data_IF_471084894683
#
_entry.id   IF_471084894683
#
_cell.length_a   1.000
_cell.length_b   1.000
_cell.length_c   1.000
_cell.angle_alpha   90.00
_cell.angle_beta   90.00
_cell.angle_gamma   90.00
#
_symmetry.space_group_name_H-M   'P 1'
#
loop_
_entity.id
_entity.type
_entity.pdbx_description
1 polymer ?
#
# COMPACT_ATOMS: atom_id res chain seq x y z
N UNK A 1 11.67 0.44 4.01
CA UNK A 1 11.29 0.23 3.06
C UNK A 1 10.91 -1.38 2.58
N UNK A 2 10.46 -1.59 2.00
CA UNK A 2 9.72 -3.26 1.33
C UNK A 2 9.70 -2.56 0.00
N UNK A 3 10.32 -2.99 -0.85
CA UNK A 3 10.35 -2.71 -2.40
C UNK A 3 9.30 -3.75 -2.84
N UNK A 4 8.94 -2.68 -4.02
CA UNK A 4 7.70 -3.74 -4.93
C UNK A 4 8.06 -5.10 -5.27
N UNK A 5 9.17 -5.80 -5.29
CA UNK A 5 10.00 -7.30 -5.80
C UNK A 5 9.82 -7.72 -4.25
N UNK A 6 9.50 -6.97 -2.89
CA UNK A 6 9.81 -8.14 -1.69
C UNK A 6 8.31 -7.89 -1.10
N UNK A 7 7.62 -6.90 -1.76
CA UNK A 7 5.80 -7.54 -0.99
C UNK A 7 5.33 -8.62 -2.31
N UNK A 8 4.48 -9.23 -2.06
CA UNK A 8 3.40 -10.08 -2.61
C UNK A 8 2.68 -9.26 -3.25
N UNK A 9 2.47 -9.31 -4.87
CA UNK A 9 1.32 -8.68 -5.69
C UNK A 9 0.86 -9.87 -6.41
N UNK A 10 -0.32 -9.76 -6.01
CA UNK A 10 -1.38 -10.53 -6.71
C UNK A 10 -1.19 -10.87 -8.64
N UNK A 11 -0.96 -12.31 -8.67
CA UNK A 11 -0.79 -12.10 -10.31
C UNK A 11 0.55 -11.34 -10.65
N UNK A 12 1.45 -10.69 -9.98
CA UNK A 12 2.65 -9.77 -10.07
C UNK A 12 3.26 -10.45 -11.25
N UNK A 13 3.94 -11.32 -11.45
CA UNK A 13 4.46 -12.59 -11.96
C UNK A 13 4.01 -12.91 -13.39
N UNK A 14 2.44 -12.36 -13.58
CA UNK A 14 1.46 -12.55 -15.17
C UNK A 14 1.97 -11.35 -15.81
N UNK A 15 2.39 -10.96 -17.08
CA UNK A 15 3.17 -9.92 -17.76
C UNK A 15 1.24 -9.25 -18.51
N UNK A 16 0.54 -10.08 -18.44
CA UNK A 16 -0.87 -9.29 -18.90
C UNK A 16 -1.18 -8.48 -18.25
N UNK A 17 -0.99 -8.62 -16.64
CA UNK A 17 -1.71 -8.05 -15.92
C UNK A 17 -0.40 -6.25 -15.00
N UNK A 18 0.87 -6.70 -14.86
CA UNK A 18 1.93 -6.21 -14.35
C UNK A 18 3.33 -6.08 -14.95
N UNK A 19 3.54 -5.21 -14.86
CA UNK A 19 4.74 -4.85 -16.06
C UNK A 19 5.66 -4.44 -14.95
N UNK A 20 6.82 -5.11 -15.23
CA UNK A 20 7.98 -4.55 -14.22
C UNK A 20 8.81 -3.67 -15.04
N UNK A 21 8.69 -2.63 -14.56
CA UNK A 21 9.92 -1.44 -14.77
C UNK A 21 10.64 -0.78 -14.36
N UNK A 22 11.92 -0.38 -14.80
CA UNK A 22 12.69 0.70 -14.61
C UNK A 22 12.08 2.06 -14.62
N UNK A 23 12.47 2.93 -13.36
CA UNK A 23 11.83 4.09 -12.88
C UNK A 23 12.38 4.97 -12.65
N UNK A 24 12.98 6.13 -13.50
CA UNK A 24 14.20 6.62 -12.98
C UNK A 24 14.10 7.71 -11.64
N UNK A 25 12.79 7.80 -11.45
CA UNK A 25 12.98 9.06 -10.08
C UNK A 25 12.69 7.79 -9.00
N UNK A 26 12.01 6.38 -9.26
CA UNK A 26 12.30 5.03 -7.99
C UNK A 26 13.82 5.00 -7.18
N UNK A 27 13.45 4.49 -5.67
CA UNK A 27 14.43 4.35 -4.84
C UNK A 27 14.69 2.88 -4.99
N UNK A 28 13.89 2.07 -5.73
CA UNK A 28 14.72 0.72 -6.03
C UNK A 28 14.83 0.75 -7.91
N UNK A 29 15.99 -0.07 -8.53
CA UNK A 29 15.25 -0.09 -9.88
C UNK A 29 14.76 -0.70 -10.49
N UNK A 30 13.41 -2.01 -9.93
CA UNK A 30 12.42 -2.49 -10.42
C UNK A 30 11.24 -1.94 -9.70
N UNK A 31 9.95 -1.58 -10.19
CA UNK A 31 8.55 -1.25 -9.11
C UNK A 31 7.49 -1.50 -10.59
N UNK A 32 6.86 -2.31 -9.79
CA UNK A 32 5.61 -2.94 -10.32
C UNK A 32 4.29 -1.47 -11.18
N UNK A 33 4.40 -1.87 -12.23
CA UNK A 33 3.49 -1.19 -13.22
C UNK A 33 2.28 -1.85 -13.64
N UNK A 34 0.68 -1.75 -12.74
CA UNK A 34 -0.49 -1.95 -13.16
C UNK A 34 -0.52 -1.95 -14.20
N UNK A 35 -0.96 -2.80 -15.27
CA UNK A 35 -1.44 -2.88 -16.82
C UNK A 35 -2.86 -2.69 -17.00
N UNK A 36 -3.34 -3.60 -16.38
CA UNK A 36 -5.24 -4.13 -15.97
C UNK A 36 -5.41 -5.31 -15.45
N UNK A 37 -6.12 -5.26 -14.00
CA UNK A 37 -6.63 -6.21 -13.41
C UNK A 37 -7.82 -5.78 -12.49
N UNK A 38 -9.00 -7.39 -12.63
CA UNK A 38 -10.67 -6.77 -11.67
C UNK A 38 -9.94 -7.32 -10.92
N UNK A 39 -8.99 -7.69 -9.84
CA UNK A 39 -9.06 -8.20 -8.54
C UNK A 39 -7.42 -7.39 -7.96
N UNK A 40 -7.37 -6.53 -7.18
CA UNK A 40 -6.24 -6.06 -7.24
C UNK A 40 -5.83 -6.14 -5.45
N UNK A 41 -4.58 -6.99 -5.30
CA UNK A 41 -4.05 -6.99 -3.91
C UNK A 41 -2.96 -6.68 -3.89
N UNK A 42 -1.95 -6.47 -2.70
CA UNK A 42 -0.41 -6.14 -2.76
C UNK A 42 -0.87 -6.34 -0.98
N UNK A 43 -0.02 -7.25 -0.76
CA UNK A 43 1.10 -7.48 0.76
C UNK A 43 2.57 -7.60 0.94
N UNK A 44 2.88 -6.45 2.19
CA UNK A 44 3.87 -7.05 2.81
C UNK A 44 3.85 -6.93 3.65
N UNK A 45 5.11 -8.23 3.82
CA UNK A 45 5.52 -8.80 5.45
C UNK A 45 6.62 -8.15 6.39
N UNK A 46 6.58 -8.00 7.03
CA UNK A 46 8.00 -7.95 8.09
C UNK A 46 7.98 -8.59 9.35
N UNK A 47 9.04 -9.02 10.05
CA UNK A 47 9.18 -9.33 11.29
C UNK A 47 9.31 -8.21 11.81
N UNK A 48 8.81 -7.82 13.06
CA UNK A 48 8.80 -7.25 14.19
C UNK A 48 10.53 -6.81 14.85
N UNK A 49 11.29 -8.05 14.99
CA UNK A 49 12.74 -8.13 15.39
C UNK A 49 13.74 -7.28 14.47
N UNK A 50 13.25 -7.05 13.37
CA UNK A 50 13.86 -5.82 12.36
C UNK A 50 13.40 -4.88 12.56
N UNK A 51 12.77 -4.44 13.55
CA UNK A 51 12.27 -3.24 13.87
C UNK A 51 12.59 -2.49 15.34
N UNK A 52 12.87 -1.55 15.91
CA UNK A 52 13.33 -0.96 16.79
C UNK A 52 11.69 -1.56 17.82
N UNK A 53 12.27 -2.19 19.32
CA UNK A 53 11.20 -2.56 19.77
C UNK A 53 10.74 -1.38 21.08
N UNK A 54 9.35 -1.84 21.21
CA UNK A 54 8.70 -1.24 21.85
C UNK A 54 8.25 -0.04 21.37
N UNK A 55 7.97 0.24 20.23
CA UNK A 55 7.68 1.64 19.02
C UNK A 55 6.92 1.10 18.35
N UNK A 56 5.35 2.26 18.21
CA UNK A 56 4.69 2.37 17.47
C UNK A 56 4.65 2.83 15.83
N UNK A 57 4.37 1.76 14.60
CA UNK A 57 4.79 2.25 13.03
C UNK A 57 3.31 2.62 12.55
N UNK A 58 3.57 3.13 11.64
CA UNK A 58 2.59 3.06 10.40
C UNK A 58 3.17 2.88 9.23
N UNK A 59 2.63 2.21 8.38
CA UNK A 59 2.64 1.71 6.84
C UNK A 59 1.85 2.58 6.10
N UNK A 60 2.74 2.36 5.06
CA UNK A 60 2.25 3.59 3.73
C UNK A 60 2.61 2.69 2.60
N UNK A 61 1.74 2.79 1.66
CA UNK A 61 2.01 2.19 0.47
C UNK A 61 2.76 3.52 -0.62
N UNK A 62 3.33 3.76 -1.34
CA UNK A 62 3.94 4.59 -2.16
C UNK A 62 4.06 3.91 -3.65
N UNK A 63 3.22 5.25 -4.41
CA UNK A 63 3.03 4.70 -5.62
C UNK A 63 2.94 5.69 -6.27
N UNK A 64 2.66 6.22 -7.94
CA UNK A 64 2.36 7.02 -8.44
C UNK A 64 1.12 6.57 -9.54
N UNK A 65 0.43 7.61 -10.30
CA UNK A 65 -0.55 7.37 -10.89
C UNK A 65 -0.36 7.55 -12.48
N UNK A 66 -0.40 6.82 -13.41
CA UNK A 66 -0.19 7.06 -14.91
C UNK A 66 -1.34 8.17 -15.23
N UNK A 67 -0.74 8.67 -16.06
CA UNK A 67 -2.07 9.97 -16.97
C UNK A 67 -3.38 8.66 -17.28
N UNK A 68 -4.31 9.06 -17.11
CA UNK A 68 -5.68 8.47 -17.24
C UNK A 68 -6.06 7.22 -16.48
N UNK A 69 -5.19 7.24 -15.32
CA UNK A 69 -6.02 6.22 -14.17
C UNK A 69 -7.20 6.52 -14.03
N UNK A 70 -8.04 6.99 -14.47
CA UNK A 70 -9.44 6.62 -13.86
C UNK A 70 -10.20 5.88 -13.53
N UNK A 71 -9.60 4.54 -13.33
CA UNK A 71 -9.79 3.12 -13.06
C UNK A 71 -9.91 2.99 -11.58
N UNK A 72 -9.12 3.72 -10.78
CA UNK A 72 -9.59 4.14 -9.09
C UNK A 72 -9.73 4.91 -8.61
N UNK A 73 -11.23 6.15 -9.29
CA UNK A 73 -11.81 6.90 -9.17
C UNK A 73 -13.04 6.35 -8.18
N UNK A 74 -12.68 6.80 -6.81
CA UNK A 74 -13.78 6.76 -5.59
C UNK A 74 -13.67 5.17 -5.68
N UNK A 75 -12.63 4.32 -5.95
CA UNK A 75 -12.95 2.89 -5.53
C UNK A 75 -11.92 3.09 -4.39
N UNK A 76 -12.80 2.22 -3.15
CA UNK A 76 -12.96 1.54 -1.89
C UNK A 76 -11.93 0.75 -1.77
N UNK A 77 -10.37 0.94 -1.25
CA UNK A 77 -9.44 -0.27 -1.24
C UNK A 77 -9.46 -0.42 0.12
N UNK A 78 -9.48 -2.05 0.50
CA UNK A 78 -9.54 -2.80 1.83
C UNK A 78 -8.00 -2.10 2.63
N UNK A 79 -7.40 -1.48 3.41
CA UNK A 79 -6.19 -1.81 3.75
C UNK A 79 -6.22 -2.05 4.89
N UNK A 80 -5.37 -3.10 5.45
CA UNK A 80 -5.36 -3.65 6.77
C UNK A 80 -3.78 -3.40 7.18
N UNK A 81 -3.30 -3.70 8.06
CA UNK A 81 -2.60 -4.36 8.68
C UNK A 81 -2.80 -5.07 10.38
N UNK A 82 -1.78 -5.68 10.73
CA UNK A 82 -2.08 -6.85 11.74
C UNK A 82 -0.86 -7.58 11.90
N UNK A 83 -0.75 -8.58 12.81
CA UNK A 83 0.18 -9.70 13.52
C UNK A 83 -0.49 -10.86 12.41
N UNK A 84 0.06 -11.78 11.64
CA UNK A 84 -0.10 -12.80 10.68
C UNK A 84 -0.60 -13.84 11.92
N UNK A 85 -1.83 -14.17 11.46
CA UNK A 85 -2.44 -15.21 12.52
C UNK A 85 -3.55 -14.79 12.99
N UNK A 86 -3.66 -13.44 13.06
CA UNK A 86 -4.67 -12.54 14.22
C UNK A 86 -5.34 -11.94 13.35
N UNK A 87 -6.44 -11.25 14.27
CA UNK A 87 -7.25 -10.23 13.46
C UNK A 87 -6.86 -9.30 13.31
N UNK A 88 -6.91 -8.54 11.68
CA UNK A 88 -5.84 -7.12 11.24
C UNK A 88 -7.15 -5.98 11.82
N UNK A 89 -5.81 -5.16 12.07
CA UNK A 89 -7.01 -3.40 11.58
C UNK A 89 -7.37 -3.45 10.34
N UNK A 90 -8.32 -2.80 9.86
CA UNK A 90 -8.87 -2.76 8.41
C UNK A 90 -9.20 -1.48 8.54
N UNK A 91 -9.39 -0.70 7.14
CA UNK A 91 -9.99 0.57 6.88
C UNK A 91 -10.17 0.93 5.30
N UNK A 92 -11.12 1.44 4.90
CA UNK A 92 -10.78 2.06 3.42
C UNK A 92 -9.81 3.19 3.10
N UNK A 93 -9.28 3.36 2.42
CA UNK A 93 -8.22 3.76 1.64
C UNK A 93 -8.80 4.14 0.03
N UNK A 94 -8.35 5.22 -0.55
CA UNK A 94 -8.33 5.80 -1.88
C UNK A 94 -7.11 6.31 -3.19
N UNK A 95 -7.10 5.64 -3.63
CA UNK A 95 -5.93 5.84 -4.70
C UNK A 95 -5.86 7.04 -5.38
N UNK A 96 -7.28 7.14 -5.41
CA UNK A 96 -8.39 8.79 -6.18
C UNK A 96 -9.25 8.90 -5.93
N UNK A 97 -9.38 9.97 -5.45
CA UNK A 97 -10.89 10.64 -4.49
C UNK A 97 -11.09 11.85 -4.98
N UNK A 98 -12.53 12.04 -5.57
CA UNK A 98 -12.40 13.72 -6.56
C UNK A 98 -12.90 14.71 -5.75
N UNK A 99 -12.66 15.83 -5.76
CA UNK A 99 -12.69 17.30 -4.78
C UNK A 99 -13.87 17.71 -5.46
N UNK A 100 -14.80 17.09 -4.94
CA UNK A 100 -16.26 17.81 -5.03
C UNK A 100 -16.98 18.57 -3.51
N UNK A 101 -17.47 19.52 -3.70
CA UNK A 101 -17.63 20.28 -2.63
C UNK A 101 -18.82 19.94 -2.03
N UNK A 102 -19.42 18.44 -2.05
CA UNK A 102 -20.47 17.90 -1.35
C UNK A 102 -19.85 17.47 -0.12
N UNK A 103 -20.08 18.01 0.96
CA UNK A 103 -19.49 18.14 2.58
C UNK A 103 -19.49 16.96 3.51
N UNK A 104 -20.04 15.49 2.62
CA UNK A 104 -20.27 14.01 2.79
C UNK A 104 -18.97 13.08 3.08
N UNK A 105 -17.58 13.82 1.99
CA UNK A 105 -16.81 13.33 1.89
C UNK A 105 -15.40 13.51 2.72
N UNK A 106 -15.31 14.40 3.51
CA UNK A 106 -14.00 14.89 4.86
C UNK A 106 -13.02 13.33 5.56
N UNK A 107 -14.08 12.76 5.33
CA UNK A 107 -13.49 11.62 6.47
C UNK A 107 -12.51 10.59 5.21
N UNK A 108 -12.38 10.43 3.75
CA UNK A 108 -11.98 9.86 3.23
C UNK A 108 -10.64 10.09 3.35
N UNK A 109 -9.36 8.89 3.69
CA UNK A 109 -8.77 9.23 3.69
C UNK A 109 -8.13 9.19 1.95
N UNK A 110 -6.94 9.98 1.79
CA UNK A 110 -6.99 10.51 0.66
C UNK A 110 -4.83 10.03 0.49
N UNK A 111 -4.30 10.10 -0.95
CA UNK A 111 -3.15 10.00 -1.03
C UNK A 111 -2.70 11.46 -0.50
N UNK A 112 -1.42 11.33 0.23
CA UNK A 112 -0.29 12.32 0.11
C UNK A 112 0.40 12.59 -0.76
N UNK A 113 0.67 14.08 -1.29
CA UNK A 113 1.91 13.79 -2.52
C UNK A 113 3.37 14.57 -1.43
N UNK A 114 4.26 13.32 -1.94
CA UNK A 114 5.39 13.94 -1.32
C UNK A 114 6.67 14.69 -2.25
N UNK A 115 7.40 15.12 -1.36
CA UNK A 115 8.38 16.33 -2.02
C UNK A 115 9.18 15.76 -3.53
N UNK A 116 9.41 14.08 -3.42
CA UNK A 116 9.91 13.36 -4.59
C UNK A 116 8.88 13.01 -5.80
N UNK A 117 7.99 13.91 -5.59
CA UNK A 117 6.49 13.71 -6.73
C UNK A 117 5.84 11.76 -6.50
N UNK A 118 6.37 10.88 -5.83
CA UNK A 118 5.17 10.16 -5.60
C UNK A 118 4.47 10.28 -4.57
N UNK A 119 3.31 9.70 -4.75
CA UNK A 119 2.23 9.88 -3.53
C UNK A 119 2.28 8.82 -2.65
N UNK A 120 1.74 8.95 -1.35
CA UNK A 120 1.68 7.97 -0.37
C UNK A 120 0.47 8.00 0.18
N UNK A 121 -0.16 6.44 0.68
CA UNK A 121 -1.47 6.41 1.72
C UNK A 121 -1.13 5.87 3.19
N UNK A 122 -1.39 5.73 4.23
CA UNK A 122 -1.80 5.22 5.41
C UNK A 122 -2.69 3.80 5.30
N UNK A 123 -1.63 2.70 5.41
CA UNK A 123 -2.50 1.28 5.00
C UNK A 123 -3.04 0.91 6.77
N UNK A 124 -1.94 1.54 7.99
CA UNK A 124 -2.73 1.46 9.61
C UNK A 124 -1.71 1.79 9.87
N UNK A 125 -1.54 1.07 11.37
CA UNK A 125 -0.54 1.17 12.46
C UNK A 125 -0.41 0.14 12.87
N UNK A 126 1.14 -0.38 13.47
CA UNK A 126 0.92 -1.48 14.55
C UNK A 126 2.21 -0.95 15.29
N UNK A 127 2.24 -1.73 16.66
CA UNK A 127 3.26 -1.31 17.74
C UNK A 127 3.99 -2.89 17.75
N UNK A 128 5.15 -2.55 17.34
CA UNK A 128 6.39 -3.81 17.57
C UNK A 128 6.17 -3.90 19.10
N UNK A 129 6.25 -4.80 19.70
CA UNK A 129 5.95 -5.24 20.74
C UNK A 129 7.47 -5.39 21.47
N UNK A 130 7.44 -5.73 22.96
CA UNK A 130 8.93 -5.45 23.30
C UNK A 130 9.62 -6.55 23.66
N UNK A 131 9.41 -8.27 23.10
CA UNK A 131 9.39 -9.24 23.68
C UNK A 131 10.47 -9.76 22.35
N UNK A 132 12.32 -10.09 22.51
CA UNK A 132 12.90 -10.26 21.68
C UNK A 132 13.00 -11.54 21.26
N UNK A 133 12.27 -12.35 22.36
CA UNK A 133 12.08 -13.63 21.82
C UNK A 133 11.02 -14.64 21.03
N UNK A 134 10.11 -13.34 21.05
CA UNK A 134 8.56 -13.59 19.92
C UNK A 134 8.95 -12.77 18.60
N UNK A 135 9.27 -12.89 17.98
CA UNK A 135 9.30 -12.32 16.55
C UNK A 135 8.43 -12.56 15.76
N UNK A 136 6.97 -11.49 16.21
CA UNK A 136 5.97 -11.78 15.27
C UNK A 136 6.48 -11.27 14.25
N UNK A 137 5.49 -11.88 13.16
CA UNK A 137 5.25 -11.26 11.86
C UNK A 137 3.98 -10.27 11.52
N UNK A 138 4.43 -9.06 10.87
CA UNK A 138 3.29 -8.21 10.20
C UNK A 138 3.11 -8.43 9.43
N UNK A 139 1.83 -8.52 9.21
CA UNK A 139 1.04 -7.77 7.65
C UNK A 139 0.40 -6.89 7.25
N UNK A 140 0.58 -6.14 6.22
CA UNK A 140 0.24 -4.98 5.60
C UNK A 140 -0.63 -5.65 4.25
N UNK A 141 -1.75 -4.74 4.41
CA UNK A 141 -2.51 -5.45 2.59
C UNK A 141 -3.12 -4.41 2.16
N UNK A 142 -3.48 -3.90 0.95
CA UNK A 142 -4.19 -2.90 0.52
C UNK A 142 -4.92 -4.12 -0.70
N UNK A 143 -6.23 -4.18 -0.64
CA UNK A 143 -7.25 -4.56 -1.75
C UNK A 143 -8.57 -4.72 -1.93
N UNK A 144 -8.89 -4.76 -3.59
CA UNK A 144 -10.03 -4.50 -3.95
C UNK A 144 -10.05 -5.57 -4.71
N UNK A 145 -11.30 -7.11 -4.39
CA UNK A 145 -11.33 -7.94 -5.00
C UNK A 145 -12.98 -8.36 -5.39
N UNK A 146 -14.12 -7.30 -4.90
CA UNK A 146 -15.54 -7.79 -4.62
C UNK A 146 -16.15 -7.09 -5.89
N UNK A 147 -15.99 -6.17 -6.08
CA UNK A 147 -16.38 -5.07 -7.21
C UNK A 147 -16.09 -5.62 -8.84
N UNK A 148 -15.12 -6.11 -8.89
CA UNK A 148 -14.76 -6.54 -10.33
C UNK A 148 -14.02 -5.79 -11.41
N UNK A 149 -14.54 -4.46 -11.04
CA UNK A 149 -13.91 -3.23 -11.63
C UNK A 149 -12.37 -3.38 -12.26
N UNK A 150 -12.70 -3.02 -13.57
CA UNK A 150 -11.03 -3.43 -14.36
C UNK A 150 -10.48 -2.28 -13.49
N UNK A 151 -8.82 -2.66 -13.17
CA UNK A 151 -8.12 -1.03 -12.76
C UNK A 151 -6.72 -1.37 -13.77
N UNK A 152 -5.86 -0.04 -13.74
CA UNK A 152 -5.19 0.18 -14.28
C UNK A 152 -3.96 1.39 -13.86
N UNK A 153 -3.31 1.41 -14.38
CA UNK A 153 -2.48 3.19 -14.33
C UNK A 153 -1.75 3.28 -12.77
N UNK A 154 -1.52 2.11 -11.81
CA UNK A 154 -0.21 2.43 -10.98
C UNK A 154 0.54 1.93 -10.99
N UNK A 155 1.99 2.54 -11.05
CA UNK A 155 3.62 2.24 -10.29
C UNK A 155 3.17 2.31 -8.62
N UNK A 156 3.63 0.82 -8.36
CA UNK A 156 4.09 0.55 -7.16
C UNK A 156 4.68 0.57 -7.08
N UNK A 157 6.25 1.30 -5.78
CA UNK A 157 7.43 1.33 -5.22
C UNK A 157 7.08 0.46 -4.21
N UNK A 158 6.44 0.34 -3.63
CA UNK A 158 6.60 -1.04 -2.41
C UNK A 158 5.85 -0.32 -1.56
N UNK A 159 5.81 -0.61 0.00
CA UNK A 159 5.56 -0.35 1.10
C UNK A 159 6.44 0.53 2.55
N UNK A 160 6.50 1.68 2.65
CA UNK A 160 7.33 2.49 3.87
C UNK A 160 6.99 1.67 5.14
N UNK A 161 7.69 2.25 5.95
CA UNK A 161 7.38 1.51 7.40
C UNK A 161 8.17 2.64 8.16
N UNK A 162 7.32 3.33 8.69
CA UNK A 162 7.87 4.48 9.74
C UNK A 162 7.39 4.60 11.38
N UNK A 163 8.66 4.90 12.13
CA UNK A 163 8.19 5.04 13.46
C UNK A 163 7.36 6.37 13.99
N UNK A 164 6.42 5.91 14.44
CA UNK A 164 5.29 7.07 14.59
C UNK A 164 6.16 8.56 15.67
N UNK A 165 6.55 9.50 15.45
CA UNK A 165 6.73 10.20 16.49
C UNK A 165 5.64 10.81 17.27
N UNK A 166 5.70 10.57 18.48
CA UNK A 166 4.89 10.83 19.39
C UNK A 166 5.87 11.90 20.31
#
# INVERSE_FOLDING_TARGET
MLSAMNISIMWGDTPQYWEWITFPEARFKRVAKLLDLCWFEIRGRTKTRVLSPRTRYSAYIVFKKVNHCNSFEDVAIEAGVGVVGNEASTRFIYFDARVDGLSLRRRRRRPHERRDGWMEIELGEFFSGGDIMNSDEIEMSALETKLGHWKSGLIIQGIEIRPVRT
#
